data_IF_804847739080
#
_entry.id   IF_804847739080
#
_cell.length_a   1.000
_cell.length_b   1.000
_cell.length_c   1.000
_cell.angle_alpha   90.00
_cell.angle_beta   90.00
_cell.angle_gamma   90.00
#
_symmetry.space_group_name_H-M   'P 1'
#
loop_
_entity.id
_entity.type
_entity.pdbx_description
1 polymer ?
#
# COMPACT_ATOMS: atom_id res chain seq x y z
N UNK A 1 -15.90 2.41 -11.39
CA UNK A 1 -14.98 1.76 -12.48
C UNK A 1 -16.10 1.05 -13.69
N UNK A 2 -16.84 0.35 -12.77
CA UNK A 2 -17.70 -0.43 -13.38
C UNK A 2 -19.24 0.37 -13.79
N UNK A 3 -19.55 1.06 -12.85
CA UNK A 3 -20.46 1.86 -12.90
C UNK A 3 -20.82 3.27 -13.37
N UNK A 4 -19.15 3.66 -13.16
CA UNK A 4 -18.82 4.78 -13.77
C UNK A 4 -18.18 4.99 -15.02
N UNK A 5 -17.21 4.35 -15.09
CA UNK A 5 -16.84 4.11 -16.44
C UNK A 5 -16.95 2.84 -17.45
N UNK A 6 -17.70 1.93 -17.52
CA UNK A 6 -18.48 1.08 -18.41
C UNK A 6 -17.30 -0.13 -18.41
N UNK A 7 -16.64 -0.48 -16.89
CA UNK A 7 -15.51 -1.94 -17.28
C UNK A 7 -16.03 -2.67 -17.14
N UNK A 8 -17.35 -3.06 -17.81
CA UNK A 8 -18.25 -4.28 -17.71
C UNK A 8 -18.50 -4.51 -19.09
N UNK A 9 -18.26 -5.89 -19.94
CA UNK A 9 -18.45 -6.09 -21.06
C UNK A 9 -20.18 -6.35 -21.23
N UNK A 10 -20.92 -6.69 -19.98
CA UNK A 10 -22.12 -7.18 -20.03
C UNK A 10 -23.23 -5.96 -19.69
N UNK A 11 -22.39 -4.87 -19.67
CA UNK A 11 -23.62 -3.83 -18.94
C UNK A 11 -23.34 -2.96 -19.69
N UNK A 12 -22.22 -2.32 -21.11
CA UNK A 12 -21.99 -1.92 -22.34
C UNK A 12 -21.68 -0.04 -21.36
N UNK A 13 -20.97 0.70 -21.91
CA UNK A 13 -21.16 2.08 -21.63
C UNK A 13 -21.97 2.34 -20.91
N UNK A 14 -22.90 1.96 -20.26
CA UNK A 14 -23.96 2.66 -19.67
C UNK A 14 -23.31 3.50 -18.67
N UNK A 15 -23.32 5.09 -18.02
CA UNK A 15 -23.38 5.37 -16.97
C UNK A 15 -24.44 4.80 -15.53
N UNK A 16 -24.35 4.17 -14.80
CA UNK A 16 -25.33 3.82 -14.16
C UNK A 16 -25.08 4.57 -12.37
N UNK A 17 -24.52 5.53 -12.68
CA UNK A 17 -23.60 6.51 -11.07
C UNK A 17 -23.90 7.80 -12.10
N UNK A 18 -25.19 8.50 -11.80
CA UNK A 18 -25.12 10.05 -11.34
C UNK A 18 -23.91 10.85 -10.76
N UNK A 19 -22.85 11.55 -11.28
CA UNK A 19 -22.49 12.68 -10.57
C UNK A 19 -23.18 13.39 -9.65
N UNK A 20 -22.76 13.04 -8.02
CA UNK A 20 -23.54 13.89 -7.27
C UNK A 20 -23.47 15.55 -7.66
N UNK A 21 -23.35 16.02 -8.56
CA UNK A 21 -23.05 17.26 -9.15
C UNK A 21 -23.84 18.34 -9.37
N UNK A 22 -23.82 19.27 -8.74
CA UNK A 22 -24.73 20.74 -8.94
C UNK A 22 -26.01 20.64 -9.32
N UNK A 23 -27.12 20.93 -8.21
CA UNK A 23 -28.43 21.12 -8.23
C UNK A 23 -28.48 22.76 -8.37
N UNK A 24 -28.81 22.89 -9.36
CA UNK A 24 -29.26 24.29 -10.11
C UNK A 24 -29.77 24.59 -11.43
N UNK A 25 -31.23 25.14 -11.44
CA UNK A 25 -32.22 25.44 -12.69
C UNK A 25 -33.28 24.24 -12.90
N UNK A 26 -34.05 24.01 -11.82
CA UNK A 26 -35.38 24.39 -11.96
C UNK A 26 -36.49 22.80 -12.70
N UNK A 27 -35.80 21.88 -12.92
CA UNK A 27 -36.36 20.76 -13.33
C UNK A 27 -36.53 19.32 -12.60
N UNK A 28 -36.22 19.07 -11.68
CA UNK A 28 -35.61 18.67 -10.81
C UNK A 28 -37.25 17.54 -10.57
N UNK A 29 -37.95 16.99 -11.73
CA UNK A 29 -38.89 16.08 -11.34
C UNK A 29 -38.12 14.88 -11.66
N UNK A 30 -37.96 13.52 -10.99
CA UNK A 30 -38.26 12.06 -11.22
C UNK A 30 -37.37 11.59 -12.47
N UNK A 31 -35.64 11.75 -11.82
CA UNK A 31 -35.22 10.56 -12.08
C UNK A 31 -33.91 10.06 -11.29
N UNK A 32 -34.62 9.51 -10.41
CA UNK A 32 -34.15 8.47 -9.62
C UNK A 32 -34.73 7.33 -10.08
N UNK A 33 -33.41 7.04 -11.67
CA UNK A 33 -33.64 5.58 -12.22
C UNK A 33 -33.07 4.42 -11.50
N UNK A 34 -34.39 3.59 -10.80
CA UNK A 34 -34.34 2.60 -10.12
C UNK A 34 -33.82 1.62 -10.57
N UNK A 35 -32.78 1.37 -10.30
CA UNK A 35 -31.34 0.36 -10.47
C UNK A 35 -32.20 -1.13 -10.10
N UNK A 36 -32.90 -1.67 -11.21
CA UNK A 36 -33.37 -2.76 -11.02
C UNK A 36 -32.51 -3.77 -10.10
N UNK A 37 -32.80 -4.65 -9.49
CA UNK A 37 -32.42 -5.37 -8.48
C UNK A 37 -31.52 -6.65 -9.41
N UNK A 38 -32.38 -6.74 -10.37
CA UNK A 38 -31.39 -7.40 -11.37
C UNK A 38 -29.71 -7.06 -11.82
N UNK A 39 -29.94 -5.73 -12.04
CA UNK A 39 -29.07 -4.54 -12.59
C UNK A 39 -27.88 -4.69 -11.61
N UNK A 40 -28.43 -4.62 -10.12
CA UNK A 40 -27.78 -4.24 -9.21
C UNK A 40 -26.85 -5.80 -8.76
N UNK A 41 -27.44 -7.14 -8.86
CA UNK A 41 -26.70 -8.37 -9.40
C UNK A 41 -25.96 -8.49 -10.40
N UNK A 42 -25.93 -8.03 -11.08
CA UNK A 42 -25.19 -8.25 -12.37
C UNK A 42 -23.82 -7.08 -12.43
N UNK A 43 -23.85 -5.76 -11.36
CA UNK A 43 -22.64 -4.64 -11.01
C UNK A 43 -21.81 -5.75 -10.15
N UNK A 44 -22.58 -6.51 -8.70
CA UNK A 44 -21.80 -7.31 -7.89
C UNK A 44 -20.89 -8.29 -8.60
N UNK A 45 -21.18 -8.75 -9.49
CA UNK A 45 -21.09 -10.02 -9.89
C UNK A 45 -19.64 -9.22 -10.79
N UNK A 46 -19.93 -8.32 -11.71
CA UNK A 46 -19.00 -7.56 -12.33
C UNK A 46 -17.63 -7.35 -11.35
N UNK A 47 -18.07 -6.40 -10.35
CA UNK A 47 -17.26 -6.17 -9.35
C UNK A 47 -16.28 -7.39 -8.85
N UNK A 48 -17.01 -8.46 -8.43
CA UNK A 48 -16.45 -9.74 -7.70
C UNK A 48 -15.33 -9.94 -8.76
N UNK A 49 -15.33 -10.59 -9.72
CA UNK A 49 -14.64 -11.01 -11.22
C UNK A 49 -13.69 -10.10 -10.93
N UNK A 50 -13.58 -8.73 -11.18
CA UNK A 50 -12.89 -7.74 -11.60
C UNK A 50 -11.75 -8.10 -10.40
N UNK A 51 -11.95 -7.99 -9.09
CA UNK A 51 -11.50 -8.29 -7.56
C UNK A 51 -10.60 -9.52 -7.69
N UNK A 52 -11.27 -10.49 -7.97
CA UNK A 52 -10.99 -11.77 -8.19
C UNK A 52 -9.70 -11.77 -9.08
N UNK A 53 -10.33 -11.34 -10.18
CA UNK A 53 -8.74 -11.40 -11.77
C UNK A 53 -7.31 -10.64 -10.83
N UNK A 54 -7.92 -9.44 -10.51
CA UNK A 54 -6.79 -9.21 -10.17
C UNK A 54 -6.15 -9.22 -8.81
N UNK A 55 -6.93 -10.16 -8.10
CA UNK A 55 -6.29 -10.46 -6.68
C UNK A 55 -5.30 -11.89 -7.13
N UNK A 56 -5.27 -12.81 -8.22
CA UNK A 56 -5.03 -13.58 -8.45
C UNK A 56 -3.66 -13.84 -9.43
N UNK A 57 -3.82 -12.51 -10.43
CA UNK A 57 -2.64 -11.77 -10.83
C UNK A 57 -1.80 -11.29 -9.85
N UNK A 58 -2.37 -10.51 -9.27
CA UNK A 58 -1.16 -10.35 -7.97
C UNK A 58 -0.27 -11.15 -7.49
N UNK A 59 -0.75 -12.22 -6.68
CA UNK A 59 -1.03 -13.53 -5.99
C UNK A 59 0.26 -14.45 -7.19
N UNK A 60 -0.15 -14.47 -8.41
CA UNK A 60 1.07 -15.00 -9.40
C UNK A 60 2.10 -14.11 -9.43
N UNK A 61 2.15 -12.95 -9.73
CA UNK A 61 3.37 -12.39 -9.56
C UNK A 61 4.22 -12.76 -8.30
N UNK A 62 3.60 -12.25 -7.43
CA UNK A 62 4.47 -12.31 -5.80
C UNK A 62 4.85 -14.23 -5.71
N UNK A 63 3.95 -15.21 -6.57
CA UNK A 63 4.50 -16.54 -6.69
C UNK A 63 5.93 -16.54 -7.41
N UNK A 64 5.25 -16.18 -8.74
CA UNK A 64 6.34 -15.81 -9.59
C UNK A 64 7.79 -15.64 -9.60
N UNK A 65 7.94 -14.50 -8.71
CA UNK A 65 9.15 -13.40 -7.95
C UNK A 65 9.77 -13.56 -6.37
N UNK A 66 9.17 -15.12 -6.12
CA UNK A 66 9.26 -15.15 -4.91
C UNK A 66 11.00 -15.26 -4.37
N UNK A 67 11.72 -15.45 -4.93
CA UNK A 67 13.06 -15.47 -5.05
C UNK A 67 13.67 -13.99 -4.52
N UNK A 68 12.90 -12.52 -5.09
CA UNK A 68 13.10 -11.09 -5.18
C UNK A 68 12.26 -10.99 -3.33
N UNK A 69 11.03 -11.62 -3.47
CA UNK A 69 10.43 -11.85 -1.82
C UNK A 69 11.73 -12.12 -0.53
N UNK A 70 12.05 -12.99 -0.77
CA UNK A 70 13.51 -13.60 -0.04
C UNK A 70 14.81 -12.91 0.00
N UNK A 71 14.93 -12.15 -1.40
CA UNK A 71 15.89 -11.86 -1.45
C UNK A 71 16.16 -10.26 -0.65
N UNK A 72 14.60 -9.20 -0.52
CA UNK A 72 13.89 -8.50 -0.41
C UNK A 72 13.91 -8.91 1.81
N UNK A 73 13.48 -9.90 2.20
CA UNK A 73 13.69 -10.34 3.29
C UNK A 73 15.00 -9.85 4.19
N UNK A 74 16.03 -10.76 3.01
CA UNK A 74 17.22 -11.10 3.79
C UNK A 74 18.07 -9.38 4.02
N UNK A 75 17.78 -8.39 2.52
CA UNK A 75 18.16 -7.11 2.77
C UNK A 75 17.56 -6.11 4.07
N UNK A 76 16.53 -6.44 4.12
CA UNK A 76 15.63 -5.91 5.20
C UNK A 76 16.14 -6.42 6.67
N UNK A 77 16.54 -7.62 6.82
CA UNK A 77 16.92 -8.04 8.17
C UNK A 77 18.46 -7.79 8.16
N UNK A 78 19.47 -7.51 6.98
CA UNK A 78 20.39 -7.07 7.58
C UNK A 78 20.63 -5.12 7.47
N UNK A 79 19.90 -4.69 6.78
CA UNK A 79 19.81 -2.97 6.86
C UNK A 79 18.70 -2.36 7.42
N UNK A 80 17.46 -3.05 7.85
CA UNK A 80 16.62 -2.30 8.71
C UNK A 80 15.55 -1.97 7.58
N UNK A 81 16.10 -1.17 6.78
CA UNK A 81 15.34 -0.32 5.91
C UNK A 81 16.05 -0.59 4.40
N UNK A 82 15.18 -0.22 3.46
CA UNK A 82 15.44 -0.67 2.13
C UNK A 82 14.96 0.60 1.23
N UNK A 83 16.22 1.29 0.56
CA UNK A 83 15.82 2.54 -0.44
C UNK A 83 15.28 2.13 -2.06
N UNK A 84 14.63 2.68 -2.60
CA UNK A 84 14.39 2.58 -3.87
C UNK A 84 15.47 2.23 -4.82
N UNK A 85 16.94 2.83 -4.69
CA UNK A 85 17.62 2.23 -5.53
C UNK A 85 18.14 0.74 -5.41
N UNK A 86 17.81 0.22 -4.15
CA UNK A 86 17.78 -0.95 -3.17
C UNK A 86 17.10 -1.96 -4.18
N UNK A 87 15.82 -1.41 -3.95
CA UNK A 87 14.72 -2.31 -4.40
C UNK A 87 14.62 -2.46 -6.11
N UNK A 88 15.42 -1.47 -6.72
CA UNK A 88 15.73 -1.77 -8.40
C UNK A 88 17.14 -2.87 -8.38
N UNK A 89 17.67 -2.71 -7.33
CA UNK A 89 18.60 -3.88 -7.82
C UNK A 89 18.08 -5.27 -7.34
N UNK A 90 17.35 -5.59 -6.45
CA UNK A 90 16.41 -6.40 -5.88
C UNK A 90 15.62 -7.07 -7.39
N UNK A 91 14.65 -6.15 -7.89
CA UNK A 91 14.00 -6.60 -9.19
C UNK A 91 14.61 -6.49 -10.39
N UNK A 92 16.17 -6.23 -10.15
CA UNK A 92 16.83 -6.69 -11.12
C UNK A 92 17.82 -7.98 -11.20
N UNK A 93 17.45 -8.51 -10.09
CA UNK A 93 18.38 -9.94 -9.45
C UNK A 93 19.46 -9.41 -8.78
N UNK A 94 19.91 -8.71 -8.60
CA UNK A 94 21.46 -8.28 -8.32
C UNK A 94 21.48 -7.93 -6.85
N UNK A 95 22.73 -8.81 -6.47
CA UNK A 95 23.54 -8.44 -5.04
C UNK A 95 23.22 -6.77 -4.07
N UNK A 96 22.29 -6.55 -3.08
CA UNK A 96 21.83 -5.35 -3.16
C UNK A 96 23.06 -4.57 -2.22
N UNK A 97 23.03 -3.29 -3.16
CA UNK A 97 23.87 -2.33 -2.45
C UNK A 97 23.87 -2.14 -1.06
N UNK A 98 24.76 -1.53 -0.35
CA UNK A 98 24.66 -0.85 1.40
C UNK A 98 23.66 0.36 0.49
N UNK A 99 22.62 0.68 2.42
CA UNK A 99 21.92 1.94 1.66
C UNK A 99 22.99 2.84 1.76
N UNK A 100 22.34 4.14 0.44
CA UNK A 100 22.93 5.34 0.40
C UNK A 100 22.50 5.81 2.29
N UNK A 101 23.80 6.21 2.74
CA UNK A 101 24.22 6.94 3.85
C UNK A 101 23.50 8.16 3.79
N UNK A 102 22.48 8.54 3.69
CA UNK A 102 21.46 9.54 3.07
C UNK A 102 20.50 10.22 4.35
N UNK A 103 21.16 11.41 5.15
CA UNK A 103 20.21 11.96 6.00
C UNK A 103 19.86 11.83 7.27
N UNK A 104 19.15 10.78 7.62
CA UNK A 104 18.87 10.23 8.73
C UNK A 104 19.64 9.11 9.98
N UNK A 105 20.75 8.52 8.88
CA UNK A 105 21.53 7.23 9.85
C UNK A 105 22.59 7.99 10.63
N UNK A 106 22.86 9.27 10.94
CA UNK A 106 23.30 10.15 11.82
C UNK A 106 22.31 10.48 12.57
N UNK A 107 21.71 11.02 12.68
CA UNK A 107 20.63 10.92 14.08
C UNK A 107 19.83 10.12 14.41
N UNK A 108 19.99 8.45 13.94
CA UNK A 108 19.32 7.61 14.67
C UNK A 108 20.42 7.10 15.12
N UNK A 109 21.42 7.15 14.88
CA UNK A 109 22.72 6.71 15.54
C UNK A 109 23.39 7.90 16.57
N UNK A 110 23.34 8.81 16.34
CA UNK A 110 23.54 9.80 18.09
C UNK A 110 22.28 9.56 19.07
N UNK A 111 21.18 9.58 18.21
CA UNK A 111 19.82 9.32 19.10
C UNK A 111 20.45 7.96 19.98
N UNK A 112 20.29 7.18 19.08
CA UNK A 112 20.27 5.86 20.05
C UNK A 112 21.46 5.50 21.01
N UNK A 113 22.88 6.04 20.60
CA UNK A 113 24.57 6.43 21.71
C UNK A 113 23.99 7.16 22.94
N UNK A 114 22.95 8.27 22.58
CA UNK A 114 22.52 9.58 23.91
C UNK A 114 21.22 8.95 24.60
N UNK A 115 20.31 8.01 24.04
CA UNK A 115 19.86 7.71 24.50
C UNK A 115 20.12 5.88 26.09
N UNK A 116 21.26 5.20 25.23
CA UNK A 116 22.13 4.57 26.07
C UNK A 116 23.19 5.35 27.03
N UNK A 117 23.62 6.11 26.46
CA UNK A 117 24.47 6.86 27.48
C UNK A 117 23.57 7.29 28.75
N UNK A 118 22.26 8.08 28.39
CA UNK A 118 21.14 8.57 29.22
C UNK A 118 20.88 7.35 30.57
N UNK A 119 20.98 6.16 29.85
CA UNK A 119 20.23 5.40 30.98
C UNK A 119 20.96 4.72 31.39
N UNK A 120 22.13 4.42 30.98
CA UNK A 120 23.72 4.10 31.82
C UNK A 120 24.25 5.28 32.62
N UNK A 121 23.82 6.37 32.73
CA UNK A 121 23.72 7.24 33.97
C UNK A 121 23.20 7.41 34.58
N UNK A 122 22.07 6.82 34.21
CA UNK A 122 20.23 6.86 34.87
C UNK A 122 20.64 5.59 36.22
N UNK A 123 20.97 4.73 35.41
CA UNK A 123 21.36 2.90 35.92
C UNK A 123 22.38 3.43 36.83
N UNK A 124 23.23 3.98 36.38
CA UNK A 124 24.37 4.32 37.57
C UNK A 124 24.04 4.98 38.88
N UNK A 125 23.57 6.04 38.35
CA UNK A 125 23.21 7.22 39.38
C UNK A 125 22.15 6.77 40.72
N UNK A 126 21.39 5.56 39.88
CA UNK A 126 20.45 4.82 41.28
C UNK A 126 21.20 4.01 41.64
N UNK A 127 21.88 2.89 41.21
CA UNK A 127 23.00 2.06 42.08
C UNK A 127 24.24 3.07 42.91
N UNK A 128 24.18 3.93 42.95
CA UNK A 128 24.86 5.21 43.66
C UNK A 128 24.19 5.74 44.64
N UNK A 129 22.42 5.40 44.97
CA UNK A 129 21.78 6.07 45.98
C UNK A 129 21.57 5.13 46.91
N UNK A 130 21.77 3.42 46.87
CA UNK A 130 20.83 2.85 47.24
C UNK A 130 22.07 1.70 47.81
N UNK A 131 23.29 2.11 47.98
CA UNK A 131 24.69 2.09 49.25
C UNK A 131 24.92 3.24 50.03
#
# INVERSE_FOLDING_TARGET
MVTQWGFSEKLGPLLYAEEEGEVFLGRSVAKAKHMSDETARIIDQEVKALIERNYNRARQLLTDNMDILHAMKDALMKYETIDAPQIDDLMARRDVRPPAAGKNQALLTILATMVVQRLLVRLMNRVRRTG
#
